data_IF_895944389594
#
_entry.id   IF_895944389594
#
_cell.length_a   1.000
_cell.length_b   1.000
_cell.length_c   1.000
_cell.angle_alpha   90.00
_cell.angle_beta   90.00
_cell.angle_gamma   90.00
#
_symmetry.space_group_name_H-M   'P 1'
#
loop_
_entity.id
_entity.type
_entity.pdbx_description
1 polymer ?
#
# COMPACT_ATOMS: atom_id res chain seq x y z
N UNK A 1 -5.92 15.42 -10.69
CA UNK A 1 -6.72 15.40 -9.43
C UNK A 1 -6.14 15.16 -8.05
N UNK A 2 -5.20 14.72 -7.83
CA UNK A 2 -4.20 15.21 -6.12
C UNK A 2 -3.83 16.07 -5.09
N UNK A 3 -4.01 17.09 -5.94
CA UNK A 3 -3.08 18.34 -5.09
C UNK A 3 -3.80 18.87 -4.07
N UNK A 4 -4.77 18.95 -4.72
CA UNK A 4 -5.81 19.77 -3.81
C UNK A 4 -6.77 19.05 -2.77
N UNK A 5 -6.94 17.71 -3.20
CA UNK A 5 -7.43 17.02 -1.62
C UNK A 5 -6.08 17.01 -0.53
N UNK A 6 -4.97 16.83 -1.14
CA UNK A 6 -4.24 16.53 -0.30
C UNK A 6 -3.58 17.56 0.63
N UNK A 7 -3.25 18.89 0.09
CA UNK A 7 -3.60 19.95 0.57
C UNK A 7 -4.58 20.58 1.81
N UNK A 8 -5.86 19.87 1.34
CA UNK A 8 -6.92 19.89 2.54
C UNK A 8 -6.39 18.80 3.17
N UNK A 9 -6.40 17.58 3.41
CA UNK A 9 -5.95 16.77 4.48
C UNK A 9 -4.85 17.47 4.97
N UNK A 10 -3.99 17.69 4.33
CA UNK A 10 -3.01 18.40 5.41
C UNK A 10 -2.96 19.80 5.80
N UNK A 11 -3.60 20.34 5.78
CA UNK A 11 -5.00 21.56 6.81
C UNK A 11 -5.49 20.94 7.47
N UNK A 12 -6.56 20.10 7.52
CA UNK A 12 -7.00 19.14 8.56
C UNK A 12 -5.98 18.57 9.69
N UNK A 13 -5.11 17.83 9.20
CA UNK A 13 -3.72 17.46 10.09
C UNK A 13 -3.01 18.73 11.10
N UNK A 14 -2.84 19.68 10.66
CA UNK A 14 -2.21 21.24 10.64
C UNK A 14 -3.54 21.26 12.21
N UNK A 15 -4.91 21.62 11.87
CA UNK A 15 -5.22 21.62 12.83
C UNK A 15 -6.27 20.94 14.20
N UNK A 16 -5.49 19.42 13.79
CA UNK A 16 -5.51 18.94 15.11
C UNK A 16 -4.29 18.91 15.77
N UNK A 17 -3.12 19.42 15.16
CA UNK A 17 -1.88 19.64 16.19
C UNK A 17 -1.85 20.35 16.82
N UNK A 18 -2.42 21.76 16.12
CA UNK A 18 -2.98 23.22 16.67
C UNK A 18 -3.84 23.07 17.83
N UNK A 19 -4.92 22.37 17.61
CA UNK A 19 -5.84 22.23 18.60
C UNK A 19 -5.23 21.33 19.93
N UNK A 20 -4.74 20.05 19.52
CA UNK A 20 -4.11 19.83 20.50
C UNK A 20 -3.01 20.43 21.60
N UNK A 21 -2.09 21.58 20.95
CA UNK A 21 -1.37 22.36 21.70
C UNK A 21 -2.09 23.33 22.68
N UNK A 22 -3.19 23.71 21.90
CA UNK A 22 -4.72 24.27 22.79
C UNK A 22 -4.90 24.03 24.26
N UNK A 23 -5.31 22.79 23.72
CA UNK A 23 -5.46 22.08 24.98
C UNK A 23 -4.89 21.57 26.01
N UNK A 24 -3.80 21.26 25.48
CA UNK A 24 -2.07 21.66 26.61
C UNK A 24 -2.02 22.62 27.70
N UNK A 25 -2.20 23.56 26.84
CA UNK A 25 -2.37 24.86 27.44
C UNK A 25 -3.71 25.29 28.24
N UNK A 26 -4.52 24.67 28.00
CA UNK A 26 -6.21 24.98 28.68
C UNK A 26 -5.73 24.74 30.43
N UNK A 27 -6.47 25.20 30.97
CA UNK A 27 -6.69 24.48 32.51
C UNK A 27 -7.70 23.56 32.33
N UNK A 28 -7.04 22.52 33.50
CA UNK A 28 -7.75 21.46 33.24
C UNK A 28 -9.69 21.53 33.79
N UNK A 29 -10.22 20.89 33.71
CA UNK A 29 -11.71 20.83 33.57
C UNK A 29 -12.29 22.15 33.19
N UNK A 30 -11.66 23.36 32.60
CA UNK A 30 -12.17 24.33 32.13
C UNK A 30 -13.53 23.69 30.69
N UNK A 31 -14.85 24.56 30.62
CA UNK A 31 -15.23 24.33 29.76
C UNK A 31 -15.35 24.51 28.45
N UNK A 32 -14.00 25.04 28.11
CA UNK A 32 -13.43 25.60 26.65
C UNK A 32 -12.05 24.46 26.40
N UNK A 33 -11.77 23.56 27.68
CA UNK A 33 -10.99 22.27 27.10
C UNK A 33 -11.59 21.49 26.78
N UNK A 34 -12.97 21.28 27.47
CA UNK A 34 -14.08 20.21 26.76
C UNK A 34 -14.61 20.44 25.65
N UNK A 35 -15.06 21.90 25.47
CA UNK A 35 -15.37 21.90 24.00
C UNK A 35 -14.46 21.71 22.59
N UNK A 36 -13.15 21.95 23.33
CA UNK A 36 -11.80 21.72 22.44
C UNK A 36 -11.51 20.52 21.93
N UNK A 37 -11.56 19.33 23.53
CA UNK A 37 -11.74 17.84 23.07
C UNK A 37 -12.84 17.27 22.05
N UNK A 38 -13.69 17.80 22.29
CA UNK A 38 -15.41 17.56 21.55
C UNK A 38 -14.66 17.58 20.14
N UNK A 39 -14.48 18.54 19.41
CA UNK A 39 -14.26 19.16 18.34
C UNK A 39 -12.54 18.54 17.88
N UNK A 40 -12.31 18.09 18.43
CA UNK A 40 -10.82 17.37 18.30
C UNK A 40 -11.18 16.00 17.91
N UNK A 41 -11.59 15.20 18.85
CA UNK A 41 -12.35 14.36 18.16
C UNK A 41 -13.32 14.26 17.17
N UNK A 42 -14.15 14.74 16.71
CA UNK A 42 -14.89 15.47 15.39
C UNK A 42 -13.97 15.46 14.52
N UNK A 43 -12.89 15.96 14.61
CA UNK A 43 -11.63 16.45 13.75
C UNK A 43 -11.08 15.02 13.12
N UNK A 44 -11.05 14.52 14.13
CA UNK A 44 -10.18 13.11 13.84
C UNK A 44 -11.26 12.13 12.83
N UNK A 45 -12.68 11.96 13.32
CA UNK A 45 -13.31 11.28 13.00
C UNK A 45 -13.57 11.74 11.47
N UNK A 46 -13.51 12.82 11.25
CA UNK A 46 -13.29 13.50 9.17
C UNK A 46 -12.09 13.14 8.62
N UNK A 47 -10.86 13.19 9.68
CA UNK A 47 -9.67 12.80 9.32
C UNK A 47 -9.45 11.61 8.35
N UNK A 48 -9.69 10.60 9.61
CA UNK A 48 -10.08 9.38 9.20
C UNK A 48 -11.40 8.71 8.14
N UNK A 49 -12.21 9.40 8.00
CA UNK A 49 -13.49 8.94 7.32
C UNK A 49 -12.73 9.30 5.59
N UNK A 50 -12.03 10.64 5.46
CA UNK A 50 -11.71 11.21 4.54
C UNK A 50 -10.45 9.99 3.91
N UNK A 51 -9.64 9.21 4.95
CA UNK A 51 -8.52 8.43 4.26
C UNK A 51 -9.27 7.31 4.06
N UNK A 52 -10.31 6.87 4.19
CA UNK A 52 -11.01 5.55 3.98
C UNK A 52 -11.53 6.52 2.33
N UNK A 53 -12.35 7.27 2.40
CA UNK A 53 -12.74 7.29 0.99
C UNK A 53 -11.40 7.41 -0.21
N UNK A 54 -10.48 8.10 0.46
CA UNK A 54 -9.36 8.18 -0.62
C UNK A 54 -8.83 6.93 -0.75
N UNK A 55 -8.54 5.54 0.18
CA UNK A 55 -8.09 4.69 -0.07
C UNK A 55 -9.41 3.60 -0.76
N UNK A 56 -10.59 4.11 -1.07
CA UNK A 56 -11.61 2.98 -1.50
C UNK A 56 -10.97 3.51 -3.27
N UNK A 57 -11.47 4.99 -3.51
CA UNK A 57 -11.09 5.30 -4.36
C UNK A 57 -9.94 4.93 -5.25
N UNK A 58 -9.05 4.71 -4.78
CA UNK A 58 -7.75 4.14 -4.96
C UNK A 58 -7.87 2.77 -5.06
N UNK A 59 -8.19 2.36 -4.19
CA UNK A 59 -8.89 0.21 -4.77
C UNK A 59 -9.31 0.16 -6.24
N UNK A 60 -10.54 1.17 -6.12
CA UNK A 60 -11.09 1.33 -7.59
C UNK A 60 -10.85 1.32 -8.20
N UNK A 61 -9.99 2.34 -8.57
CA UNK A 61 -9.03 3.00 -9.57
C UNK A 61 -8.00 1.61 -10.08
N UNK A 62 -7.12 0.75 -9.18
CA UNK A 62 -6.61 0.43 -9.14
C UNK A 62 -7.26 -1.54 -9.82
N UNK A 63 -8.67 -1.49 -9.33
CA UNK A 63 -9.14 -2.74 -9.74
C UNK A 63 -9.41 -2.67 -11.11
N UNK A 64 -10.02 -1.75 -11.92
CA UNK A 64 -10.34 -0.71 -12.88
C UNK A 64 -9.13 -1.36 -14.19
N UNK A 65 -7.64 -0.93 -13.46
CA UNK A 65 -6.28 -1.02 -14.42
C UNK A 65 -6.08 -2.80 -14.27
N UNK A 66 -6.13 -3.79 -13.08
CA UNK A 66 -6.13 -4.82 -13.57
C UNK A 66 -7.07 -5.06 -14.35
N UNK A 67 -8.96 -5.23 -14.00
CA UNK A 67 -9.98 -5.51 -14.77
C UNK A 67 -9.41 -5.50 -16.59
N UNK A 68 -9.64 -3.82 -16.86
CA UNK A 68 -10.34 -3.25 -18.11
C UNK A 68 -8.57 -3.34 -19.21
N UNK A 69 -7.28 -2.98 -18.54
CA UNK A 69 -6.38 -2.60 -18.96
C UNK A 69 -5.35 -3.63 -19.03
N UNK A 70 -4.95 -4.33 -17.91
CA UNK A 70 -4.06 -5.47 -17.67
C UNK A 70 -5.00 -6.75 -18.02
N UNK A 71 -6.45 -6.56 -18.27
CA UNK A 71 -7.26 -7.90 -18.65
C UNK A 71 -6.78 -8.94 -17.49
N UNK A 72 -6.40 -8.94 -16.33
CA UNK A 72 -6.35 -9.53 -15.11
C UNK A 72 -7.81 -9.43 -14.67
N UNK A 73 -7.88 -10.81 -14.10
CA UNK A 73 -9.10 -10.99 -13.69
C UNK A 73 -8.86 -11.17 -12.10
N UNK A 74 -9.28 -10.34 -11.68
CA UNK A 74 -8.76 -10.11 -9.67
C UNK A 74 -10.51 -10.13 -9.13
N UNK A 75 -10.90 -11.02 -8.08
CA UNK A 75 -12.06 -11.18 -8.00
C UNK A 75 -13.06 -9.67 -6.93
N UNK A 76 -13.78 -9.34 -7.49
CA UNK A 76 -14.24 -7.59 -7.25
C UNK A 76 -14.54 -7.82 -5.83
N UNK A 77 -15.34 -8.92 -4.95
CA UNK A 77 -16.06 -9.63 -3.99
C UNK A 77 -15.63 -9.10 -2.91
N UNK A 78 -13.97 -9.13 -2.53
CA UNK A 78 -13.02 -9.28 -1.69
C UNK A 78 -11.68 -9.25 -1.46
N UNK A 79 -11.53 -8.26 -2.66
CA UNK A 79 -9.73 -8.07 -2.72
C UNK A 79 -9.31 -6.34 -2.78
N UNK A 80 -8.47 -5.89 -1.73
CA UNK A 80 -8.28 -4.91 -1.47
C UNK A 80 -6.99 -4.74 -1.99
N UNK A 81 -6.57 -4.10 -2.48
CA UNK A 81 -5.59 -3.52 -3.16
C UNK A 81 -4.34 -3.10 -1.83
N UNK A 82 -3.35 -3.70 -1.40
CA UNK A 82 -2.44 -3.40 0.22
C UNK A 82 -1.50 -3.10 -0.39
N UNK A 83 -0.38 -3.58 -1.61
CA UNK A 83 0.16 -3.07 -2.06
C UNK A 83 1.06 -3.39 -3.00
N UNK A 84 2.34 -2.71 -3.79
CA UNK A 84 2.91 -2.96 -4.71
C UNK A 84 4.41 -3.32 -4.77
N UNK A 85 5.16 -4.48 -4.94
CA UNK A 85 6.51 -4.57 -4.72
C UNK A 85 7.27 -5.02 -5.98
N UNK A 86 8.46 -4.09 -6.29
CA UNK A 86 8.92 -4.00 -7.90
C UNK A 86 10.39 -5.16 -7.24
N UNK A 87 10.63 -6.36 -8.01
CA UNK A 87 11.89 -6.81 -7.45
C UNK A 87 12.60 -7.62 -9.57
N UNK A 88 12.99 -7.99 -8.98
CA UNK A 88 14.35 -7.74 -10.28
C UNK A 88 14.86 -9.48 -9.98
N UNK A 89 14.55 -10.80 -10.98
CA UNK A 89 15.42 -11.73 -11.03
C UNK A 89 16.84 -12.24 -11.25
N UNK A 90 17.41 -13.42 -10.81
CA UNK A 90 19.08 -13.53 -11.42
C UNK A 90 19.36 -12.84 -12.42
N UNK A 91 18.70 -12.90 -13.28
CA UNK A 91 19.37 -12.62 -14.89
C UNK A 91 18.95 -11.33 -15.25
N UNK A 92 17.94 -10.34 -13.98
CA UNK A 92 17.75 -8.93 -14.00
C UNK A 92 16.66 -8.29 -14.77
N UNK A 93 16.33 -9.68 -15.20
CA UNK A 93 14.55 -9.37 -15.44
C UNK A 93 13.69 -8.85 -14.98
N UNK A 94 12.78 -7.76 -14.82
CA UNK A 94 12.04 -7.04 -13.71
C UNK A 94 10.69 -8.10 -13.46
N UNK A 95 9.93 -7.49 -12.98
CA UNK A 95 8.57 -8.02 -11.78
C UNK A 95 7.91 -7.04 -10.66
N UNK A 96 6.82 -7.82 -10.60
CA UNK A 96 6.53 -6.73 -9.58
C UNK A 96 5.16 -7.94 -9.17
N UNK A 97 5.40 -8.04 -7.82
CA UNK A 97 4.14 -8.46 -7.29
C UNK A 97 2.88 -7.11 -6.66
N UNK A 98 2.01 -7.44 -7.24
CA UNK A 98 0.85 -6.56 -6.45
C UNK A 98 -0.05 -7.71 -5.24
N UNK A 99 -0.39 -6.91 -4.43
CA UNK A 99 -0.76 -7.58 -3.06
C UNK A 99 -2.31 -7.08 -3.09
N UNK A 100 -3.06 -7.97 -2.84
CA UNK A 100 -4.61 -7.89 -2.22
C UNK A 100 -5.01 -8.46 -1.48
N UNK A 101 -5.44 -7.85 -0.27
CA UNK A 101 -6.31 -8.84 1.02
C UNK A 101 -6.22 -10.36 1.01
N UNK A 102 -6.51 -10.72 -0.42
CA UNK A 102 -6.70 -12.33 -0.42
C UNK A 102 -5.80 -12.90 -1.40
N UNK A 103 -5.37 -12.52 -2.21
CA UNK A 103 -4.14 -13.14 -3.07
C UNK A 103 -3.62 -11.47 -3.91
N UNK A 104 -2.24 -12.62 -4.03
CA UNK A 104 -0.90 -11.72 -5.20
C UNK A 104 -0.54 -11.87 -6.39
N UNK A 105 -0.89 -11.01 -6.93
CA UNK A 105 -0.38 -11.53 -8.36
C UNK A 105 1.10 -10.94 -8.57
N UNK A 106 1.55 -11.83 -9.44
CA UNK A 106 2.90 -11.69 -9.67
C UNK A 106 2.59 -11.60 -11.15
N UNK A 107 3.73 -10.21 -12.20
CA UNK A 107 3.43 -10.02 -13.57
C UNK A 107 5.11 -9.82 -13.50
N UNK A 108 5.35 -9.93 -15.13
CA UNK A 108 6.47 -9.43 -15.43
C UNK A 108 6.38 -7.86 -15.73
N UNK A 109 7.39 -7.02 -15.39
CA UNK A 109 7.18 -5.80 -15.93
C UNK A 109 7.70 -5.49 -16.64
N UNK A 110 7.68 -4.43 -18.21
CA UNK A 110 8.83 -3.82 -19.12
C UNK A 110 8.64 -2.22 -18.85
N UNK A 111 9.17 -1.68 -17.66
CA UNK A 111 9.05 0.16 -17.95
C UNK A 111 10.35 0.19 -16.89
N UNK A 112 9.27 1.29 -16.12
CA UNK A 112 10.10 1.52 -14.81
C UNK A 112 8.94 1.43 -13.11
N UNK A 113 10.22 0.84 -12.10
CA UNK A 113 9.32 0.58 -10.88
C UNK A 113 8.31 1.61 -10.31
N UNK A 114 6.98 2.03 -11.36
CA UNK A 114 6.56 3.05 -10.29
C UNK A 114 4.76 3.03 -10.14
N UNK A 115 4.72 3.40 -9.19
CA UNK A 115 2.66 3.06 -8.49
C UNK A 115 2.05 2.87 -9.98
N UNK A 116 1.34 2.05 -9.61
CA UNK A 116 0.58 1.33 -10.79
C UNK A 116 -0.65 2.37 -11.79
N UNK A 117 -0.58 3.59 -10.37
CA UNK A 117 -1.94 4.52 -10.58
C UNK A 117 -0.92 5.28 -11.89
N UNK A 118 0.39 5.05 -11.99
CA UNK A 118 1.21 6.44 -12.08
C UNK A 118 1.82 5.91 -13.51
N UNK A 119 2.02 4.43 -13.15
CA UNK A 119 2.89 3.42 -14.34
C UNK A 119 2.74 3.49 -15.83
N UNK A 120 3.59 3.69 -17.01
CA UNK A 120 3.07 3.30 -18.57
C UNK A 120 3.50 2.03 -18.51
N UNK A 121 4.45 1.43 -17.80
CA UNK A 121 4.75 0.58 -17.70
C UNK A 121 4.07 -1.03 -17.76
N UNK A 122 4.35 -1.92 -18.92
CA UNK A 122 3.31 -2.97 -19.62
C UNK A 122 3.80 -4.18 -18.50
N UNK A 123 2.53 -5.04 -18.21
CA UNK A 123 2.40 -6.11 -17.18
C UNK A 123 2.43 -7.22 -17.86
N UNK A 124 3.00 -8.78 -17.53
CA UNK A 124 2.28 -9.38 -18.04
C UNK A 124 1.92 -10.57 -16.88
N UNK A 125 0.93 -11.21 -17.24
CA UNK A 125 0.45 -11.89 -15.70
C UNK A 125 1.15 -13.31 -16.14
N UNK A 126 2.11 -13.51 -14.78
CA UNK A 126 2.82 -14.51 -14.94
C UNK A 126 2.25 -15.84 -13.86
N UNK A 127 1.87 -15.43 -12.81
CA UNK A 127 0.96 -15.88 -11.54
C UNK A 127 0.18 -15.91 -10.81
N UNK A 128 -0.70 -16.32 -10.13
CA UNK A 128 -1.59 -16.08 -9.00
C UNK A 128 -1.46 -16.63 -7.33
N UNK A 129 -1.86 -16.18 -6.38
CA UNK A 129 -1.28 -16.85 -5.46
C UNK A 129 -2.16 -16.59 -4.25
N UNK A 130 -3.08 -17.08 -3.86
CA UNK A 130 -3.81 -17.13 -2.71
C UNK A 130 -2.57 -16.75 -1.35
N UNK A 131 -3.16 -15.47 -0.18
CA UNK A 131 -2.07 -14.75 0.74
C UNK A 131 -1.68 -16.37 1.61
N UNK A 132 -2.67 -17.32 1.60
CA UNK A 132 -2.68 -18.27 2.34
C UNK A 132 -1.12 -19.08 1.79
N UNK A 133 -0.77 -19.03 0.39
CA UNK A 133 0.14 -19.78 -0.19
C UNK A 133 1.48 -18.75 -0.18
N UNK A 134 1.56 -17.99 0.68
CA UNK A 134 2.49 -16.98 0.91
C UNK A 134 3.13 -17.19 2.30
N UNK A 135 4.34 -17.10 2.19
CA UNK A 135 5.00 -16.72 3.53
C UNK A 135 6.15 -16.04 3.60
N UNK A 136 6.10 -14.53 4.78
CA UNK A 136 7.23 -13.83 4.44
C UNK A 136 8.11 -14.18 5.70
N UNK A 137 9.19 -14.15 5.41
CA UNK A 137 10.80 -14.58 5.81
C UNK A 137 11.04 -13.49 6.13
N UNK A 138 12.70 -13.55 6.99
CA UNK A 138 13.57 -12.56 7.76
C UNK A 138 14.40 -12.82 7.36
N UNK A 139 15.47 -12.26 6.90
CA UNK A 139 16.84 -12.54 7.17
C UNK A 139 17.75 -11.29 7.49
N UNK A 140 18.46 -11.72 8.50
CA UNK A 140 19.38 -10.44 8.87
C UNK A 140 18.09 -9.21 9.71
N UNK A 141 19.09 -7.90 9.57
CA UNK A 141 18.29 -7.15 10.52
C UNK A 141 17.59 -6.01 9.95
N UNK A 142 18.22 -6.25 8.45
CA UNK A 142 17.36 -4.97 7.11
C UNK A 142 16.71 -5.35 5.91
N UNK A 143 15.87 -6.99 6.66
CA UNK A 143 15.33 -7.79 5.17
C UNK A 143 14.00 -8.76 5.32
N UNK A 144 13.28 -8.39 4.39
CA UNK A 144 12.25 -9.35 4.24
C UNK A 144 12.03 -9.96 3.32
N UNK A 145 11.75 -11.66 3.06
CA UNK A 145 11.45 -12.19 1.91
C UNK A 145 9.96 -12.79 1.85
N UNK A 146 9.31 -12.39 0.65
CA UNK A 146 8.30 -13.50 0.10
C UNK A 146 8.52 -14.92 -0.21
N UNK A 147 7.64 -15.54 0.52
CA UNK A 147 8.05 -17.05 -0.54
C UNK A 147 6.56 -17.02 -0.67
N UNK A 148 6.69 -17.94 -1.98
CA UNK A 148 5.12 -18.40 -2.34
C UNK A 148 5.32 -20.32 -2.46
N UNK A 149 4.40 -20.59 -2.06
CA UNK A 149 4.08 -22.32 -1.26
C UNK A 149 4.33 -23.13 -2.10
N UNK A 150 3.36 -22.93 -3.50
CA UNK A 150 3.61 -23.58 -4.79
C UNK A 150 3.47 -23.41 -6.04
N UNK A 151 4.44 -24.16 -6.53
CA UNK A 151 5.02 -24.65 -7.64
C UNK A 151 6.00 -24.38 -8.45
N UNK A 152 6.80 -24.92 -8.35
CA UNK A 152 8.01 -25.02 -8.22
C UNK A 152 9.04 -24.56 -10.04
N UNK A 153 9.12 -23.63 -10.49
CA UNK A 153 10.68 -23.36 -11.46
C UNK A 153 11.38 -22.20 -10.50
N UNK A 154 12.83 -21.93 -11.04
CA UNK A 154 13.36 -21.27 -9.90
C UNK A 154 13.66 -19.60 -10.69
N UNK A 155 13.25 -19.08 -9.73
CA UNK A 155 13.54 -17.54 -9.61
C UNK A 155 13.30 -16.97 -8.56
N UNK A 156 14.56 -16.00 -8.36
CA UNK A 156 15.03 -15.05 -7.47
C UNK A 156 14.72 -13.53 -7.32
N UNK A 157 13.92 -12.97 -6.91
CA UNK A 157 14.18 -11.71 -6.98
C UNK A 157 14.78 -11.08 -5.63
N UNK A 158 15.61 -10.05 -5.93
CA UNK A 158 16.08 -9.02 -4.91
C UNK A 158 15.28 -7.07 -5.38
N UNK A 159 14.75 -7.00 -4.24
CA UNK A 159 14.34 -5.48 -4.34
C UNK A 159 15.47 -4.83 -3.27
N UNK A 160 15.86 -3.61 -3.55
CA UNK A 160 16.66 -2.67 -2.53
C UNK A 160 16.34 -1.28 -2.22
N UNK A 161 15.89 -0.85 -1.09
CA UNK A 161 15.44 0.00 -0.25
C UNK A 161 16.80 0.52 0.32
N UNK A 162 16.53 2.20 0.62
CA UNK A 162 17.75 2.79 1.60
C UNK A 162 18.26 2.10 2.25
N UNK A 163 17.45 1.60 2.85
CA UNK A 163 17.34 1.12 4.80
C UNK A 163 16.67 -0.02 5.02
N UNK A 164 16.48 -0.78 3.70
CA UNK A 164 15.96 -1.92 3.74
C UNK A 164 15.84 -2.76 2.76
N UNK A 165 16.46 -4.14 2.57
CA UNK A 165 16.54 -5.50 1.64
C UNK A 165 14.87 -6.28 1.45
N UNK A 166 14.25 -5.78 0.43
CA UNK A 166 13.05 -6.94 0.37
C UNK A 166 13.43 -7.72 -1.13
N UNK A 167 13.37 -8.76 -0.49
CA UNK A 167 14.09 -10.05 -1.51
C UNK A 167 13.27 -11.35 -1.45
N UNK A 168 12.47 -11.63 -2.48
CA UNK A 168 12.07 -12.80 -2.86
C UNK A 168 12.80 -13.95 -2.65
N UNK A 169 12.86 -14.73 -2.07
CA UNK A 169 14.32 -15.78 -2.38
C UNK A 169 13.58 -17.27 -2.08
N UNK A 170 12.67 -17.58 -2.66
CA UNK A 170 12.30 -19.07 -2.70
C UNK A 170 13.37 -19.51 -2.26
N UNK A 171 13.07 -20.68 -0.88
CA UNK A 171 13.99 -21.89 -0.82
C UNK A 171 13.30 -22.84 -0.66
N UNK A 172 13.89 -24.16 -1.21
CA UNK A 172 13.99 -25.50 -1.39
C UNK A 172 12.81 -26.01 -0.49
#
# INVERSE_FOLDING_TARGET
ISSAFDHILQRLLRYKGLINNVIDCCVEESENRTKLIKFYLQLNKLIEHSEILREQERNVNILHIFENILKVRVVRENQHFVDQLDCYDKQGNEYTFFLFSKQTVLMKRNGQPLPILKSTASYQEIQKYKNSEIELYTRGQTGFYLIAKKYITDAHFIESYKDCTLSARYFI
#
